data_IF_479152305947
#
_entry.id   IF_479152305947
#
_cell.length_a   1.000
_cell.length_b   1.000
_cell.length_c   1.000
_cell.angle_alpha   90.00
_cell.angle_beta   90.00
_cell.angle_gamma   90.00
#
_symmetry.space_group_name_H-M   'P 1'
#
loop_
_entity.id
_entity.type
_entity.pdbx_description
1 polymer ?
#
# COMPACT_ATOMS: atom_id res chain seq x y z
N UNK A 1 -4.07 4.04 -0.46
CA UNK A 1 -2.73 5.18 -0.33
C UNK A 1 -2.68 6.38 0.35
N UNK A 2 -1.34 7.04 0.38
CA UNK A 2 -1.56 8.41 1.50
C UNK A 2 -1.78 9.44 0.11
N UNK A 3 -2.25 10.34 0.63
CA UNK A 3 -2.12 11.64 -0.91
C UNK A 3 -1.32 12.08 -1.52
N UNK A 4 0.18 12.52 -0.89
CA UNK A 4 1.03 12.50 -1.99
C UNK A 4 1.46 11.67 -2.45
N UNK A 5 1.09 10.11 -2.40
CA UNK A 5 1.59 9.26 -3.45
C UNK A 5 0.51 9.17 -4.81
N UNK A 6 -0.80 9.50 -4.07
CA UNK A 6 -1.95 9.51 -5.07
C UNK A 6 -1.97 11.04 -5.96
N UNK A 7 -0.77 12.15 -5.56
CA UNK A 7 -1.06 13.40 -6.21
C UNK A 7 0.04 12.62 -7.23
N UNK A 8 0.94 12.11 -7.20
CA UNK A 8 2.10 11.12 -8.25
C UNK A 8 1.55 11.09 -9.28
N UNK A 9 0.70 10.29 -9.12
CA UNK A 9 -0.15 9.84 -10.40
C UNK A 9 -1.10 10.64 -11.25
N UNK A 10 -1.00 10.46 -12.72
CA UNK A 10 -1.74 11.20 -13.68
C UNK A 10 -3.21 11.16 -13.74
N UNK A 11 -3.85 10.09 -13.29
CA UNK A 11 -5.02 9.60 -12.71
C UNK A 11 -5.31 8.80 -11.80
N UNK A 12 -6.68 8.57 -11.22
CA UNK A 12 -6.43 7.15 -10.40
C UNK A 12 -6.50 6.08 -10.67
N UNK A 13 -5.96 4.97 -9.80
CA UNK A 13 -5.76 4.19 -10.89
C UNK A 13 -7.49 3.26 -11.37
N UNK A 14 -7.17 2.46 -12.40
CA UNK A 14 -8.70 2.33 -13.11
C UNK A 14 -9.51 0.73 -12.80
N UNK A 15 -10.48 0.75 -12.69
CA UNK A 15 -11.14 -0.66 -11.90
C UNK A 15 -11.19 -0.63 -10.48
N UNK A 16 -11.21 -0.17 -10.01
CA UNK A 16 -11.28 -0.17 -8.76
C UNK A 16 -11.51 1.23 -7.61
N UNK A 17 -11.78 1.26 -6.66
CA UNK A 17 -11.91 2.26 -5.58
C UNK A 17 -10.81 3.08 -4.92
N UNK A 18 -10.13 3.85 -5.32
CA UNK A 18 -9.23 4.57 -4.90
C UNK A 18 -9.40 5.40 -3.54
N UNK A 19 -8.69 4.95 -2.34
CA UNK A 19 -9.17 5.08 -1.16
C UNK A 19 -7.60 5.81 -0.53
N UNK A 20 -7.72 7.30 -0.56
CA UNK A 20 -6.68 8.54 0.00
C UNK A 20 -6.76 8.84 1.44
N UNK A 21 -5.93 8.39 1.84
CA UNK A 21 -5.53 9.34 3.30
C UNK A 21 -5.05 10.41 3.09
N UNK A 22 -5.80 11.49 3.55
CA UNK A 22 -5.48 12.94 3.77
C UNK A 22 -5.78 13.72 4.92
N UNK A 23 -4.96 14.80 5.22
CA UNK A 23 -5.43 15.45 6.26
C UNK A 23 -5.86 17.00 5.61
N UNK A 24 -5.94 16.91 4.58
CA UNK A 24 -6.95 18.35 3.60
C UNK A 24 -8.48 18.15 4.23
N UNK A 25 -8.71 19.78 4.20
CA UNK A 25 -10.16 19.71 5.08
C UNK A 25 -10.68 19.77 3.56
N UNK A 26 -10.61 20.01 2.73
CA UNK A 26 -11.45 20.07 1.19
C UNK A 26 -10.71 19.56 0.38
N UNK A 27 -10.41 18.27 -0.10
CA UNK A 27 -9.91 17.28 -0.82
C UNK A 27 -10.71 17.83 -2.33
N UNK A 28 -10.31 18.07 -3.61
CA UNK A 28 -11.25 17.65 -4.63
C UNK A 28 -11.59 16.79 -4.58
N UNK A 29 -12.85 16.96 -5.21
CA UNK A 29 -13.73 16.03 -5.59
C UNK A 29 -13.46 15.09 -7.10
N UNK A 30 -12.88 13.88 -7.06
CA UNK A 30 -12.43 13.13 -8.00
C UNK A 30 -13.40 11.98 -7.74
N UNK A 31 -14.00 11.60 -9.40
CA UNK A 31 -14.76 10.16 -9.55
C UNK A 31 -13.80 9.07 -9.36
N UNK A 32 -13.94 7.89 -8.94
CA UNK A 32 -13.33 6.82 -8.03
C UNK A 32 -12.56 7.13 -7.04
N UNK A 33 -12.59 8.05 -6.08
CA UNK A 33 -11.68 8.36 -5.17
C UNK A 33 -12.52 8.47 -3.80
N UNK A 34 -12.10 7.90 -2.80
CA UNK A 34 -12.62 8.04 -1.10
C UNK A 34 -11.42 8.64 -0.54
N UNK A 35 -11.86 9.80 -0.33
CA UNK A 35 -11.10 10.42 0.90
C UNK A 35 -11.04 10.16 2.32
N UNK A 36 -10.17 9.94 2.85
CA UNK A 36 -9.96 9.34 4.18
C UNK A 36 -9.31 9.86 5.71
N UNK A 37 -9.43 9.85 6.79
CA UNK A 37 -8.01 9.88 7.19
C UNK A 37 -8.75 9.51 9.14
N UNK A 38 -8.05 9.63 10.01
CA UNK A 38 -8.17 8.76 11.13
C UNK A 38 -7.61 7.24 11.12
N UNK A 39 -8.27 6.45 12.20
CA UNK A 39 -7.53 5.22 12.35
C UNK A 39 -7.82 4.39 10.76
N UNK A 40 -6.46 3.81 10.72
CA UNK A 40 -6.59 2.75 9.34
C UNK A 40 -7.86 1.52 9.69
N UNK A 41 -7.60 1.13 11.15
CA UNK A 41 -8.70 0.18 11.43
C UNK A 41 -10.30 0.38 10.67
N UNK A 42 -10.69 1.49 11.51
CA UNK A 42 -11.93 1.68 11.15
C UNK A 42 -11.99 2.30 9.81
N UNK A 43 -11.14 2.22 8.88
CA UNK A 43 -11.28 2.88 7.59
C UNK A 43 -11.25 1.25 6.27
N UNK A 44 -10.83 0.57 7.09
CA UNK A 44 -11.17 -0.83 7.01
C UNK A 44 -12.14 -1.40 6.89
N UNK A 45 -12.42 -1.72 8.35
CA UNK A 45 -13.64 -1.57 8.55
C UNK A 45 -14.82 -1.28 7.69
N UNK A 46 -14.89 0.08 7.68
CA UNK A 46 -15.52 0.92 6.54
C UNK A 46 -16.04 0.33 5.09
N UNK A 47 -14.42 -0.03 4.60
CA UNK A 47 -14.23 -0.56 3.05
C UNK A 47 -15.11 -2.43 3.19
N UNK A 48 -15.13 -2.77 4.20
CA UNK A 48 -15.73 -4.06 4.52
C UNK A 48 -16.76 -4.10 4.59
N UNK A 49 -17.63 -3.57 4.99
CA UNK A 49 -19.44 -2.72 5.03
C UNK A 49 -19.56 -2.65 3.70
N UNK A 50 -18.82 -1.51 2.96
CA UNK A 50 -18.92 -1.48 1.48
C UNK A 50 -19.40 -2.75 0.41
N UNK A 51 -18.38 -4.01 1.11
CA UNK A 51 -18.02 -4.96 0.28
C UNK A 51 -17.09 -5.85 -0.30
N UNK A 52 -16.12 -4.56 -0.02
CA UNK A 52 -14.74 -4.97 -0.12
C UNK A 52 -13.87 -5.97 0.88
N UNK A 53 -13.56 -6.94 -0.29
CA UNK A 53 -13.07 -8.26 0.61
C UNK A 53 -11.23 -8.17 0.79
N UNK A 54 -10.61 -7.10 -0.23
CA UNK A 54 -8.88 -7.32 0.14
C UNK A 54 -8.94 -5.60 -0.10
N UNK A 55 -7.83 -5.12 0.12
CA UNK A 55 -7.30 -4.18 0.02
C UNK A 55 -5.78 -4.52 -0.57
N UNK A 56 -5.15 -3.10 -1.63
CA UNK A 56 -3.51 -3.11 -1.80
C UNK A 56 -3.60 -1.60 -0.89
N UNK A 57 -2.20 -1.77 -0.02
CA UNK A 57 -1.59 -0.93 0.47
C UNK A 57 -1.40 -0.19 -0.66
N UNK A 58 -1.09 1.05 -1.00
CA UNK A 58 0.00 1.38 -2.29
C UNK A 58 1.06 2.31 -1.91
N UNK A 59 1.21 2.67 -0.52
CA UNK A 59 2.17 3.03 0.12
C UNK A 59 1.75 4.83 0.56
N UNK A 60 2.82 5.71 0.83
CA UNK A 60 4.32 5.42 1.38
C UNK A 60 4.47 5.29 2.36
N UNK A 61 5.68 5.34 2.89
CA UNK A 61 6.48 4.71 4.02
C UNK A 61 5.85 5.04 5.11
N UNK A 62 5.02 6.26 5.23
CA UNK A 62 4.72 6.09 6.21
C UNK A 62 3.44 5.76 6.64
N UNK A 63 2.53 5.45 5.66
CA UNK A 63 1.14 4.86 5.91
C UNK A 63 1.69 3.38 5.98
N UNK A 64 2.75 2.46 4.93
CA UNK A 64 2.81 1.48 5.57
C UNK A 64 2.85 1.37 6.85
N UNK A 65 4.47 2.11 7.79
CA UNK A 65 4.55 1.94 8.60
C UNK A 65 3.43 1.96 9.54
N UNK A 66 2.45 2.91 9.62
CA UNK A 66 1.03 2.98 9.80
C UNK A 66 0.38 1.47 10.47
N UNK A 67 -0.06 0.71 9.28
CA UNK A 67 -0.88 -0.39 8.90
C UNK A 67 0.24 -1.53 9.80
N UNK A 68 1.10 -1.49 8.74
CA UNK A 68 1.98 -2.50 9.74
C UNK A 68 2.28 -2.61 11.75
N UNK A 69 2.47 -1.34 12.01
CA UNK A 69 2.67 -0.87 13.16
C UNK A 69 1.27 -1.67 14.05
N UNK A 70 -0.11 -1.33 12.99
CA UNK A 70 -1.40 -1.86 13.65
C UNK A 70 -1.82 -3.71 13.28
N UNK A 71 -0.70 -4.11 12.80
CA UNK A 71 -0.90 -5.74 12.14
C UNK A 71 -2.18 -6.00 10.90
N UNK A 72 -2.06 -4.71 10.81
CA UNK A 72 -3.01 -4.63 9.52
C UNK A 72 -2.52 -5.16 8.06
N UNK A 73 -1.10 -5.75 8.30
CA UNK A 73 -0.33 -6.18 6.84
C UNK A 73 -0.87 -7.55 6.88
N UNK A 74 -1.58 -8.44 5.92
CA UNK A 74 -1.33 -9.87 5.84
C UNK A 74 0.10 -10.29 4.97
N UNK A 75 0.18 -9.77 4.01
CA UNK A 75 0.90 -9.86 3.03
C UNK A 75 1.61 -8.76 1.98
N UNK A 76 2.94 -8.70 2.01
CA UNK A 76 3.63 -7.91 1.15
C UNK A 76 4.36 -8.33 -0.61
N UNK A 77 4.07 -8.34 -1.10
CA UNK A 77 4.06 -7.78 -3.10
C UNK A 77 5.60 -6.95 -3.48
N UNK A 78 6.59 -7.46 -3.31
CA UNK A 78 8.02 -7.43 -3.90
C UNK A 78 7.76 -7.20 -5.18
N UNK A 79 8.16 -6.19 -6.14
CA UNK A 79 8.92 -6.46 -7.75
C UNK A 79 10.34 -6.02 -7.43
N UNK A 80 11.12 -7.07 -7.98
CA UNK A 80 12.80 -6.63 -7.40
C UNK A 80 12.93 -6.46 -9.52
N UNK A 81 13.37 -5.02 -9.77
CA UNK A 81 14.00 -5.19 -11.17
C UNK A 81 15.28 -5.03 -11.48
N UNK A 82 15.69 -4.95 -12.50
CA UNK A 82 17.16 -5.41 -12.70
C UNK A 82 18.04 -4.00 -13.01
N UNK A 83 17.86 -3.27 -11.61
CA UNK A 83 18.62 -1.87 -11.73
C UNK A 83 19.39 -1.68 -10.61
N UNK A 84 20.26 -0.82 -10.45
CA UNK A 84 21.14 -0.25 -9.28
C UNK A 84 20.90 1.26 -9.77
N UNK A 85 19.81 2.00 -8.39
CA UNK A 85 19.88 3.55 -8.00
C UNK A 85 20.70 3.75 -7.09
N UNK A 86 21.82 2.89 -5.81
CA UNK A 86 22.65 3.59 -5.35
C UNK A 86 21.79 3.80 -4.23
N UNK A 87 20.68 4.59 -4.31
CA UNK A 87 19.65 5.00 -3.23
C UNK A 87 18.44 4.98 -3.79
N UNK A 88 17.19 5.00 -2.73
CA UNK A 88 15.86 4.99 -2.97
C UNK A 88 15.15 5.45 -1.52
N UNK A 89 13.94 5.14 -1.70
CA UNK A 89 13.16 5.56 -1.00
C UNK A 89 12.78 4.22 0.03
N UNK A 90 12.41 4.23 1.49
CA UNK A 90 11.98 2.80 1.99
C UNK A 90 11.04 2.79 1.73
N UNK A 91 11.09 0.86 1.97
CA UNK A 91 9.06 0.76 2.13
C UNK A 91 8.72 1.14 3.33
N UNK A 92 9.39 1.44 4.45
CA UNK A 92 8.77 1.89 6.05
C UNK A 92 9.95 2.74 6.42
N UNK A 93 9.37 3.37 7.55
CA UNK A 93 10.47 4.60 7.96
C UNK A 93 10.35 4.36 9.41
N UNK A 94 9.97 3.16 9.75
CA UNK A 94 10.88 2.70 11.39
C UNK A 94 11.22 1.33 11.29
N UNK A 95 12.11 1.38 12.16
CA UNK A 95 12.12 -0.48 11.87
C UNK A 95 11.84 -1.61 12.84
N UNK A 96 12.08 -2.55 12.23
CA UNK A 96 11.23 -3.69 12.53
C UNK A 96 11.66 -5.24 12.45
N UNK A 97 11.47 -5.64 13.56
CA UNK A 97 11.89 -6.90 13.36
C UNK A 97 10.72 -7.87 12.72
N UNK A 98 10.23 -8.37 11.91
CA UNK A 98 9.34 -9.48 11.26
C UNK A 98 9.69 -10.50 10.73
N UNK A 99 9.25 -11.43 10.71
CA UNK A 99 9.68 -12.85 10.01
C UNK A 99 8.76 -12.84 9.40
N UNK A 100 9.20 -12.68 8.10
CA UNK A 100 8.25 -13.19 6.62
C UNK A 100 8.17 -15.00 6.42
N UNK A 101 6.92 -14.97 5.40
CA UNK A 101 7.18 -16.55 5.07
C UNK A 101 7.27 -16.37 3.61
N UNK A 102 7.83 -16.74 2.38
CA UNK A 102 7.92 -16.67 1.14
C UNK A 102 6.93 -17.58 0.95
N UNK A 103 5.54 -17.26 0.10
CA UNK A 103 4.53 -17.92 -0.48
C UNK A 103 4.49 -18.17 -2.05
N UNK A 104 5.10 -16.70 -2.77
CA UNK A 104 5.63 -17.08 -4.35
C UNK A 104 6.32 -16.57 -4.72
N UNK A 105 7.70 -17.09 -5.56
CA UNK A 105 8.23 -16.12 -6.29
C UNK A 105 8.73 -16.51 -7.85
N UNK A 106 7.87 -14.80 -8.97
CA UNK A 106 7.83 -15.43 -10.23
C UNK A 106 8.51 -14.71 -10.65
N UNK A 107 9.07 -14.78 -11.91
CA UNK A 107 9.36 -14.30 -13.02
C UNK A 107 8.10 -13.52 -13.71
N UNK A 108 8.03 -12.05 -13.86
CA UNK A 108 7.86 -11.41 -15.02
C UNK A 108 8.23 -10.85 -16.20
N UNK A 109 9.30 -10.81 -16.16
CA UNK A 109 9.72 -10.93 -17.85
C UNK A 109 11.09 -11.92 -17.52
N UNK A 110 11.87 -11.18 -18.58
CA UNK A 110 13.08 -12.27 -18.69
C UNK A 110 14.62 -11.70 -17.10
N UNK A 111 13.94 -10.17 -16.46
CA UNK A 111 15.30 -9.90 -15.44
C UNK A 111 14.63 -9.50 -14.75
N UNK A 112 13.23 -9.33 -14.46
CA UNK A 112 12.34 -9.13 -13.14
C UNK A 112 11.40 -10.47 -12.05
N UNK A 113 11.89 -9.63 -11.16
CA UNK A 113 10.85 -11.18 -10.24
C UNK A 113 9.69 -10.62 -9.27
N UNK A 114 8.82 -10.73 -9.19
CA UNK A 114 7.34 -10.57 -8.32
C UNK A 114 7.44 -11.88 -7.40
N UNK A 115 7.84 -11.41 -5.52
CA UNK A 115 8.11 -11.72 -4.53
C UNK A 115 6.75 -11.60 -3.70
N UNK A 116 5.86 -12.59 -3.33
CA UNK A 116 4.60 -12.66 -1.74
C UNK A 116 5.22 -12.86 -0.71
N UNK A 117 5.22 -12.77 0.07
CA UNK A 117 5.54 -12.75 1.63
C UNK A 117 4.70 -12.81 2.26
N UNK A 118 3.94 -14.01 3.51
CA UNK A 118 3.36 -13.65 4.48
C UNK A 118 3.50 -12.80 5.57
N UNK A 119 3.39 -12.00 6.27
CA UNK A 119 3.46 -11.41 7.34
C UNK A 119 3.41 -12.30 8.89
N UNK A 120 4.59 -12.51 9.53
CA UNK A 120 4.14 -13.48 10.24
C UNK A 120 4.20 -12.19 11.75
N UNK A 121 3.08 -12.12 12.53
CA UNK A 121 2.88 -11.23 13.53
C UNK A 121 3.17 -11.87 14.66
#
# INVERSE_FOLDING_TARGET
MGDKTFFTLPKPLPGRLNVVFTLLQKPPRIKGVKWVSGDPKKVLKELRKMGYKSTILGGGAYLNTLFLKKKLVDEIVLTIEPKIFGKGLSLFNEDFDLDLKLLSAKKINHNSIILRYKVLH
#
